data_IF_641856767495
#
_entry.id   IF_641856767495
#
_cell.length_a   1.000
_cell.length_b   1.000
_cell.length_c   1.000
_cell.angle_alpha   90.00
_cell.angle_beta   90.00
_cell.angle_gamma   90.00
#
_symmetry.space_group_name_H-M   'P 1'
#
loop_
_entity.id
_entity.type
_entity.pdbx_description
1 polymer ?
#
# COMPACT_ATOMS: atom_id res chain seq x y z
N UNK A 1 13.34 -17.56 -6.23
CA UNK A 1 11.99 -17.46 -5.63
C UNK A 1 11.43 -18.99 -5.14
N UNK A 2 10.77 -18.28 -3.90
CA UNK A 2 9.88 -19.54 -3.06
C UNK A 2 8.36 -19.76 -3.53
N UNK A 3 8.00 -20.78 -3.36
CA UNK A 3 6.52 -21.43 -3.34
C UNK A 3 6.51 -21.81 -1.94
N UNK A 4 5.51 -21.26 -0.80
CA UNK A 4 4.85 -22.15 -0.08
C UNK A 4 3.64 -22.22 0.01
N UNK A 5 3.60 -22.98 0.96
CA UNK A 5 2.07 -22.84 1.85
C UNK A 5 1.84 -22.37 3.09
N UNK A 6 0.40 -21.69 3.32
CA UNK A 6 0.49 -20.73 4.03
C UNK A 6 0.63 -21.60 5.03
N UNK A 7 0.64 -23.43 6.02
CA UNK A 7 1.24 -23.47 6.88
C UNK A 7 3.22 -23.71 6.89
N UNK A 8 3.81 -23.06 6.21
CA UNK A 8 4.79 -23.33 6.21
C UNK A 8 5.31 -24.64 5.33
N UNK A 9 4.27 -25.29 5.31
CA UNK A 9 4.61 -26.79 4.81
C UNK A 9 5.00 -26.68 3.19
N UNK A 10 6.18 -27.90 2.59
CA UNK A 10 6.14 -27.72 1.13
C UNK A 10 6.87 -26.83 0.55
N UNK A 11 8.04 -26.39 0.86
CA UNK A 11 8.28 -25.25 0.05
C UNK A 11 9.52 -25.56 -1.39
N UNK A 12 8.67 -25.18 -2.31
CA UNK A 12 9.47 -25.32 -4.14
C UNK A 12 10.44 -24.37 -3.86
N UNK A 13 11.59 -24.52 -4.32
CA UNK A 13 12.40 -23.80 -4.90
C UNK A 13 12.79 -23.19 -6.25
N UNK A 14 11.94 -22.21 -6.53
CA UNK A 14 12.03 -21.78 -8.06
C UNK A 14 13.37 -21.55 -8.50
N UNK A 15 14.08 -22.60 -9.11
CA UNK A 15 15.37 -22.13 -10.03
C UNK A 15 15.26 -21.11 -10.97
N UNK A 16 16.23 -20.43 -11.32
CA UNK A 16 16.29 -19.07 -12.11
C UNK A 16 16.47 -19.91 -13.33
N UNK A 17 16.35 -19.59 -14.43
CA UNK A 17 16.29 -19.98 -15.87
C UNK A 17 17.01 -21.05 -16.05
N UNK A 18 17.99 -21.80 -17.22
CA UNK A 18 19.33 -22.34 -17.41
C UNK A 18 19.83 -21.46 -18.57
N UNK A 19 21.17 -20.67 -17.63
CA UNK A 19 21.85 -20.11 -18.40
C UNK A 19 22.08 -18.70 -18.35
N UNK A 20 21.18 -17.70 -17.33
CA UNK A 20 21.10 -16.64 -16.21
C UNK A 20 22.62 -17.13 -15.76
N UNK A 21 23.44 -16.33 -16.19
CA UNK A 21 24.79 -16.25 -15.11
C UNK A 21 24.64 -15.11 -14.48
N UNK A 22 23.53 -14.53 -14.04
CA UNK A 22 23.37 -13.04 -12.56
C UNK A 22 21.97 -13.94 -12.60
N UNK A 23 21.75 -13.92 -11.38
CA UNK A 23 20.56 -14.23 -10.46
C UNK A 23 19.46 -12.26 -9.87
N UNK A 24 19.08 -12.17 -11.20
CA UNK A 24 18.16 -11.15 -11.36
C UNK A 24 17.03 -10.60 -9.87
N UNK A 25 17.28 -9.82 -9.37
CA UNK A 25 16.46 -9.08 -8.10
C UNK A 25 15.01 -9.26 -8.55
N UNK A 26 13.98 -10.67 -8.08
CA UNK A 26 12.59 -9.92 -7.77
C UNK A 26 12.02 -9.10 -7.12
N UNK A 27 11.33 -8.27 -7.60
CA UNK A 27 10.53 -6.80 -6.93
C UNK A 27 8.98 -6.92 -7.40
N UNK A 28 7.98 -7.46 -7.96
CA UNK A 28 7.12 -8.21 -7.75
C UNK A 28 6.44 -9.53 -8.12
N UNK A 29 5.84 -9.90 -7.90
CA UNK A 29 4.91 -10.84 -7.82
C UNK A 29 3.93 -10.98 -7.49
N UNK A 30 2.50 -11.74 -8.82
CA UNK A 30 1.10 -11.63 -8.61
C UNK A 30 0.34 -13.15 -9.11
N UNK A 31 -0.47 -13.38 -8.48
CA UNK A 31 -1.13 -14.84 -8.97
C UNK A 31 -2.69 -14.40 -9.62
N UNK A 32 -2.58 -15.41 -10.22
CA UNK A 32 -3.79 -15.25 -10.77
C UNK A 32 -4.91 -15.76 -9.86
N UNK A 33 -6.47 -15.80 -10.10
CA UNK A 33 -7.26 -15.74 -9.27
C UNK A 33 -7.31 -17.25 -8.79
N UNK A 34 -7.10 -17.98 -9.51
CA UNK A 34 -7.24 -19.61 -9.61
C UNK A 34 -5.77 -20.25 -9.23
N UNK A 35 -5.05 -19.46 -8.85
CA UNK A 35 -3.48 -19.62 -8.50
C UNK A 35 -2.63 -20.34 -9.65
N UNK A 36 -3.44 -20.81 -10.55
CA UNK A 36 -2.87 -22.05 -11.96
C UNK A 36 -1.41 -21.63 -12.50
N UNK A 37 -2.06 -19.86 -12.55
CA UNK A 37 -0.50 -19.45 -12.78
C UNK A 37 -0.04 -18.06 -12.27
N UNK A 38 1.27 -17.63 -12.22
CA UNK A 38 1.36 -16.21 -11.68
C UNK A 38 2.41 -15.89 -12.55
N UNK A 39 3.18 -14.85 -12.30
CA UNK A 39 3.63 -13.51 -12.65
C UNK A 39 4.71 -12.64 -11.81
N UNK A 40 6.27 -12.95 -12.57
CA UNK A 40 6.79 -12.40 -11.89
C UNK A 40 7.70 -11.27 -12.61
N UNK A 41 8.33 -10.41 -12.12
CA UNK A 41 8.85 -8.76 -12.12
C UNK A 41 9.92 -8.47 -11.40
N UNK A 42 11.00 -8.48 -12.41
CA UNK A 42 12.48 -8.31 -12.40
C UNK A 42 13.06 -6.87 -12.10
N UNK A 43 14.39 -6.35 -11.46
CA UNK A 43 15.41 -5.50 -11.80
C UNK A 43 15.50 -4.97 -12.75
N UNK A 44 15.43 -6.20 -14.12
CA UNK A 44 15.85 -5.83 -15.74
C UNK A 44 14.79 -4.99 -16.21
N UNK A 45 13.53 -5.30 -15.96
CA UNK A 45 12.37 -4.78 -16.29
C UNK A 45 11.73 -5.86 -16.97
N UNK A 46 12.14 -7.36 -16.89
CA UNK A 46 11.66 -9.02 -17.46
C UNK A 46 10.00 -8.91 -17.28
N UNK A 47 9.52 -9.67 -17.26
CA UNK A 47 8.54 -10.39 -16.64
C UNK A 47 8.17 -11.93 -17.12
N UNK A 48 8.16 -12.77 -15.98
CA UNK A 48 8.21 -14.34 -16.37
C UNK A 48 7.18 -14.65 -16.03
N UNK A 49 6.12 -15.67 -17.05
CA UNK A 49 4.95 -15.97 -16.76
C UNK A 49 5.08 -17.55 -16.29
N UNK A 50 4.56 -18.35 -15.65
CA UNK A 50 5.16 -19.54 -14.77
C UNK A 50 3.64 -20.02 -14.66
N UNK A 51 3.58 -21.18 -14.46
CA UNK A 51 2.35 -21.97 -13.92
C UNK A 51 2.97 -22.71 -12.41
N UNK A 52 1.63 -22.48 -11.68
CA UNK A 52 1.93 -23.55 -10.31
C UNK A 52 3.41 -24.04 -9.80
N UNK A 53 3.44 -25.23 -11.05
CA UNK A 53 4.29 -26.17 -10.94
C UNK A 53 5.80 -25.42 -10.86
N UNK A 54 5.75 -24.25 -10.81
CA UNK A 54 7.19 -23.36 -11.22
C UNK A 54 7.75 -23.41 -12.93
N UNK A 55 7.37 -24.39 -13.76
CA UNK A 55 7.43 -24.60 -14.98
C UNK A 55 6.76 -22.32 -15.50
N UNK A 56 8.69 -22.46 -16.63
CA UNK A 56 7.83 -21.32 -17.19
C UNK A 56 7.13 -21.42 -18.59
N UNK A 57 6.55 -20.61 -18.72
CA UNK A 57 5.44 -20.50 -19.59
C UNK A 57 6.00 -19.57 -20.63
N UNK A 58 6.67 -18.19 -20.39
CA UNK A 58 7.18 -17.24 -20.88
C UNK A 58 7.75 -15.81 -20.55
N UNK A 59 8.43 -15.38 -21.26
CA UNK A 59 9.29 -14.44 -20.86
C UNK A 59 9.25 -13.18 -21.64
N UNK A 60 9.00 -11.83 -21.20
CA UNK A 60 8.71 -10.54 -21.51
C UNK A 60 10.01 -9.69 -21.06
N UNK A 61 9.74 -9.35 -22.47
CA UNK A 61 10.70 -8.26 -22.07
C UNK A 61 9.75 -6.58 -22.05
N UNK A 62 9.42 -6.49 -20.89
CA UNK A 62 7.82 -5.93 -20.50
C UNK A 62 8.38 -4.21 -20.68
N UNK A 63 9.72 -3.98 -19.61
CA UNK A 63 10.40 -2.70 -19.67
C UNK A 63 11.45 -2.21 -19.59
N UNK A 64 11.92 -1.07 -19.66
CA UNK A 64 13.03 -0.41 -19.53
C UNK A 64 14.21 -0.91 -18.40
N UNK A 65 13.06 -0.50 -17.81
CA UNK A 65 13.43 -0.22 -15.90
C UNK A 65 12.84 -1.34 -15.35
N UNK A 66 13.17 -1.57 -13.68
CA UNK A 66 12.49 -2.15 -12.49
C UNK A 66 10.80 -2.59 -12.96
N UNK A 67 10.34 -3.78 -12.97
CA UNK A 67 8.59 -4.23 -12.72
C UNK A 67 8.69 -3.95 -10.91
N UNK A 68 8.03 -3.01 -10.74
CA UNK A 68 7.95 -2.53 -9.39
C UNK A 68 6.46 -2.91 -8.88
N UNK A 69 5.60 -2.88 -9.48
CA UNK A 69 4.61 -3.43 -9.71
C UNK A 69 3.60 -4.29 -10.56
N UNK A 70 2.84 -5.37 -10.03
CA UNK A 70 2.19 -6.79 -10.75
C UNK A 70 0.96 -6.59 -10.11
N UNK A 71 -0.04 -7.12 -10.94
CA UNK A 71 -1.84 -7.58 -10.19
C UNK A 71 -2.17 -8.08 -11.47
N UNK A 72 -2.61 -9.20 -11.25
CA UNK A 72 -3.55 -9.88 -12.35
C UNK A 72 -5.10 -9.06 -11.99
N UNK A 73 -5.80 -9.11 -12.88
CA UNK A 73 -7.39 -9.32 -13.13
C UNK A 73 -7.70 -10.21 -12.31
N UNK A 74 -9.21 -9.91 -11.88
CA UNK A 74 -10.13 -10.71 -10.87
C UNK A 74 -10.84 -11.95 -11.91
N UNK A 75 -10.97 -11.86 -13.33
CA UNK A 75 -11.33 -12.39 -14.13
C UNK A 75 -9.72 -13.14 -14.76
N UNK A 76 -8.95 -13.19 -14.72
CA UNK A 76 -7.87 -14.29 -14.83
C UNK A 76 -6.95 -14.13 -16.45
N UNK A 77 -7.48 -13.42 -17.22
CA UNK A 77 -7.64 -13.23 -18.68
C UNK A 77 -6.37 -12.04 -18.98
N UNK A 78 -6.25 -11.22 -17.64
CA UNK A 78 -5.08 -10.20 -17.94
C UNK A 78 -4.56 -9.75 -16.48
N UNK A 79 -2.99 -9.24 -16.93
CA UNK A 79 -2.50 -8.72 -16.12
C UNK A 79 -2.14 -7.49 -16.53
N UNK A 80 -1.85 -6.31 -15.36
CA UNK A 80 -0.99 -5.27 -15.38
C UNK A 80 0.35 -5.14 -15.13
N UNK A 81 1.53 -4.38 -15.23
CA UNK A 81 2.43 -3.78 -14.70
C UNK A 81 2.78 -2.71 -14.64
N UNK A 82 3.78 -2.38 -13.38
CA UNK A 82 3.47 -0.86 -13.62
C UNK A 82 5.47 -0.72 -13.27
N UNK A 83 6.32 0.14 -13.91
CA UNK A 83 7.78 -0.02 -13.88
C UNK A 83 8.44 1.70 -13.51
N UNK A 84 9.80 1.47 -13.09
CA UNK A 84 10.42 2.83 -13.15
C UNK A 84 10.86 3.52 -14.33
N UNK A 85 10.22 2.95 -15.36
CA UNK A 85 10.41 3.57 -16.22
C UNK A 85 9.33 4.68 -16.88
N UNK A 86 8.37 4.64 -15.96
CA UNK A 86 7.24 5.38 -15.73
C UNK A 86 6.20 4.90 -16.37
N UNK A 87 5.78 3.84 -16.89
CA UNK A 87 4.84 2.98 -17.37
C UNK A 87 4.03 1.92 -16.68
N UNK A 88 2.73 2.15 -16.92
CA UNK A 88 2.03 1.41 -16.55
C UNK A 88 1.48 0.33 -18.10
N UNK A 89 1.47 -0.75 -18.19
CA UNK A 89 0.97 -1.59 -18.73
C UNK A 89 -0.07 -2.56 -19.09
N UNK A 90 -0.92 -2.99 -19.88
CA UNK A 90 -1.71 -4.37 -19.48
C UNK A 90 -1.45 -5.32 -20.46
N UNK A 91 -1.52 -6.78 -20.28
CA UNK A 91 -1.13 -7.54 -20.68
C UNK A 91 -1.73 -8.81 -20.58
N UNK A 92 -2.07 -9.68 -22.12
CA UNK A 92 -3.05 -11.04 -21.81
C UNK A 92 -2.22 -11.76 -21.08
N UNK A 93 -2.25 -12.65 -20.89
CA UNK A 93 -1.72 -14.48 -19.91
C UNK A 93 -1.09 -15.03 -20.74
N UNK A 94 -1.14 -14.72 -21.99
CA UNK A 94 -0.01 -15.30 -22.92
C UNK A 94 1.42 -14.50 -23.23
N UNK A 95 1.10 -13.03 -22.54
CA UNK A 95 2.30 -11.94 -22.36
C UNK A 95 2.06 -11.05 -23.64
N UNK A 96 0.96 -10.96 -24.53
CA UNK A 96 0.96 -9.90 -25.50
C UNK A 96 0.70 -8.40 -24.93
N UNK A 97 1.21 -7.66 -25.37
CA UNK A 97 0.59 -6.58 -24.67
C UNK A 97 -0.20 -6.20 -25.37
N UNK A 98 -1.81 -5.22 -24.75
CA UNK A 98 -2.82 -4.97 -24.78
C UNK A 98 -3.01 -3.89 -25.17
N UNK A 99 -2.08 -3.18 -23.77
CA UNK A 99 -2.71 -2.39 -23.50
C UNK A 99 -0.96 -0.79 -23.04
N UNK A 100 -1.25 0.09 -23.27
CA UNK A 100 -0.37 1.28 -22.09
C UNK A 100 -1.30 1.96 -21.58
N UNK A 101 -1.67 1.70 -20.27
CA UNK A 101 -2.26 2.59 -19.76
C UNK A 101 -2.18 3.75 -18.63
N UNK A 102 -0.37 3.99 -18.52
CA UNK A 102 0.04 5.12 -18.49
C UNK A 102 1.20 5.11 -19.17
N UNK A 103 1.88 6.44 -19.80
CA UNK A 103 3.06 6.63 -20.24
C UNK A 103 3.48 7.97 -19.40
N UNK A 104 4.99 7.75 -19.74
CA UNK A 104 5.04 9.54 -19.56
C UNK A 104 4.96 10.31 -20.28
N UNK A 105 4.20 11.51 -19.49
CA UNK A 105 3.76 12.98 -19.95
C UNK A 105 5.12 13.77 -20.96
N UNK A 106 5.00 14.12 -21.85
CA UNK A 106 6.25 14.42 -22.39
C UNK A 106 6.84 15.98 -21.48
N UNK A 107 6.52 16.12 -20.44
CA UNK A 107 6.46 16.97 -20.12
C UNK A 107 7.61 17.55 -18.98
N UNK A 108 8.96 16.97 -19.40
CA UNK A 108 9.93 16.77 -18.45
C UNK A 108 10.01 16.53 -17.08
N UNK A 109 8.94 15.87 -16.55
CA UNK A 109 8.90 15.13 -14.98
C UNK A 109 8.74 13.68 -15.68
N UNK A 110 9.83 12.83 -15.26
CA UNK A 110 10.79 11.12 -15.16
C UNK A 110 9.17 10.53 -13.98
N UNK A 111 8.30 10.42 -14.75
CA UNK A 111 7.95 9.72 -13.95
C UNK A 111 7.96 8.20 -13.18
N UNK A 112 7.82 7.85 -12.27
CA UNK A 112 7.70 6.12 -11.77
C UNK A 112 6.76 5.64 -11.37
N UNK A 113 5.83 4.07 -11.85
CA UNK A 113 4.86 3.54 -11.43
C UNK A 113 5.62 2.99 -10.07
N UNK A 114 5.49 2.47 -8.65
CA UNK A 114 5.68 1.44 -7.94
C UNK A 114 4.63 0.95 -7.98
N UNK A 115 3.41 0.58 -7.87
CA UNK A 115 1.98 -0.39 -7.84
C UNK A 115 0.98 -0.15 -8.57
N UNK A 116 0.63 -0.97 -9.11
CA UNK A 116 -0.46 -1.14 -9.82
C UNK A 116 -1.49 -1.90 -8.83
N UNK A 117 -3.01 -2.02 -8.85
CA UNK A 117 -3.99 -3.08 -8.54
C UNK A 117 -4.95 -2.93 -9.34
N UNK A 118 -5.64 -4.21 -9.46
CA UNK A 118 -7.14 -3.90 -10.12
C UNK A 118 -8.17 -4.07 -9.05
N UNK A 119 -9.69 -3.19 -9.15
CA UNK A 119 -10.48 -3.62 -8.47
C UNK A 119 -11.06 -4.96 -8.21
N UNK A 120 -11.76 -5.35 -7.42
CA UNK A 120 -12.47 -6.92 -7.78
C UNK A 120 -13.34 -7.26 -8.78
N UNK A 121 -13.88 -6.01 -9.58
CA UNK A 121 -15.15 -6.74 -10.42
C UNK A 121 -14.81 -7.49 -11.71
N UNK A 122 -15.00 -8.41 -11.19
CA UNK A 122 -15.14 -9.28 -12.96
C UNK A 122 -15.65 -8.87 -14.20
N UNK A 123 -16.02 -7.98 -14.20
CA UNK A 123 -16.81 -7.09 -15.22
C UNK A 123 -15.61 -6.31 -16.10
N UNK A 124 -15.12 -6.46 -17.52
CA UNK A 124 -13.99 -5.50 -17.98
C UNK A 124 -14.04 -4.32 -17.77
N UNK A 125 -15.75 -4.08 -18.19
CA UNK A 125 -15.99 -2.73 -18.70
C UNK A 125 -16.09 -1.68 -17.18
N UNK A 126 -16.22 -2.47 -15.81
CA UNK A 126 -16.63 -1.81 -15.01
C UNK A 126 -14.80 -2.17 -13.98
N UNK A 127 -14.27 -2.70 -14.58
CA UNK A 127 -12.89 -2.46 -13.90
C UNK A 127 -12.17 -0.90 -13.88
N UNK A 128 -11.80 -0.94 -12.79
CA UNK A 128 -10.77 -0.13 -11.97
C UNK A 128 -9.19 -0.28 -12.11
N UNK A 129 -8.73 0.68 -12.59
CA UNK A 129 -6.79 0.44 -12.54
C UNK A 129 -6.55 1.15 -11.42
N UNK A 130 -6.07 0.83 -10.05
CA UNK A 130 -5.27 2.15 -9.73
C UNK A 130 -3.67 1.95 -9.77
N UNK A 131 -3.09 3.22 -10.00
CA UNK A 131 -1.46 3.25 -10.51
C UNK A 131 -1.18 4.06 -9.58
N UNK A 132 0.09 3.86 -9.27
CA UNK A 132 0.43 5.06 -7.83
C UNK A 132 1.70 5.24 -8.55
N UNK A 133 1.85 7.03 -8.72
CA UNK A 133 3.34 7.45 -9.02
C UNK A 133 4.14 8.28 -8.22
N UNK A 134 5.37 8.48 -9.05
CA UNK A 134 5.83 9.03 -7.84
C UNK A 134 5.79 10.81 -7.39
N UNK A 135 4.85 11.48 -8.39
CA UNK A 135 4.24 12.86 -7.90
C UNK A 135 3.48 12.49 -6.55
N UNK A 136 3.37 11.75 -5.91
CA UNK A 136 2.50 12.01 -4.72
C UNK A 136 0.69 11.84 -4.87
N UNK A 137 0.76 11.04 -6.17
CA UNK A 137 -1.11 10.59 -7.18
C UNK A 137 -1.39 9.21 -6.95
N UNK A 138 -1.87 9.25 -7.18
CA UNK A 138 -2.84 7.43 -7.57
C UNK A 138 -3.83 7.67 -8.91
N UNK A 139 -3.66 7.44 -9.97
CA UNK A 139 -4.28 7.86 -11.18
C UNK A 139 -5.20 5.89 -11.26
N UNK A 140 -6.71 7.02 -11.19
CA UNK A 140 -7.63 5.17 -11.14
C UNK A 140 -8.18 5.58 -13.28
N UNK A 141 -7.71 4.01 -13.47
CA UNK A 141 -8.40 4.20 -15.13
C UNK A 141 -9.40 2.95 -15.49
N UNK A 142 -9.70 2.99 -16.40
CA UNK A 142 -10.58 2.03 -16.87
C UNK A 142 -9.23 0.77 -17.98
N UNK A 143 -9.98 0.13 -18.81
CA UNK A 143 -9.02 -1.16 -18.94
C UNK A 143 -8.29 -0.56 -20.02
N UNK A 144 -9.40 0.72 -20.76
CA UNK A 144 -8.82 1.73 -21.68
C UNK A 144 -7.60 2.74 -21.68
N UNK A 145 -7.16 2.69 -20.64
CA UNK A 145 -6.03 3.41 -20.36
C UNK A 145 -6.67 4.89 -19.85
N UNK A 146 -7.84 4.90 -19.94
CA UNK A 146 -9.04 6.11 -19.96
C UNK A 146 -8.96 6.38 -18.13
N UNK A 147 -8.48 8.05 -17.78
CA UNK A 147 -8.55 8.70 -16.69
C UNK A 147 -10.21 8.17 -16.26
N UNK A 148 -10.07 8.12 -15.10
CA UNK A 148 -11.47 7.72 -14.25
C UNK A 148 -11.25 9.33 -13.44
N UNK A 149 -9.89 9.13 -12.25
CA UNK A 149 -10.15 10.22 -10.92
C UNK A 149 -8.83 9.80 -11.05
N UNK A 150 -8.41 11.14 -9.93
CA UNK A 150 -6.74 11.20 -9.44
C UNK A 150 -6.87 11.47 -7.95
N UNK A 151 -6.83 10.34 -7.04
CA UNK A 151 -6.60 10.47 -5.50
C UNK A 151 -5.04 11.90 -5.34
N UNK A 152 -5.58 12.77 -4.93
CA UNK A 152 -4.29 13.67 -4.16
C UNK A 152 -4.86 13.60 -2.77
N UNK A 153 -3.19 13.65 -2.07
CA UNK A 153 -3.16 14.27 -0.56
C UNK A 153 -2.07 13.64 0.03
N UNK A 154 -1.70 12.97 -0.49
CA UNK A 154 -0.20 12.37 -0.05
C UNK A 154 1.14 13.19 -0.11
N UNK A 155 1.71 13.11 0.63
CA UNK A 155 2.97 14.55 0.78
C UNK A 155 4.29 14.24 -0.02
N UNK A 156 4.29 12.32 0.06
CA UNK A 156 5.80 11.86 -0.62
C UNK A 156 4.75 11.00 -1.76
N UNK A 157 6.18 9.97 -1.82
CA UNK A 157 5.69 8.76 -2.95
C UNK A 157 4.85 8.05 -2.60
N UNK A 158 3.70 7.89 -2.93
CA UNK A 158 2.73 6.42 -2.81
C UNK A 158 3.72 4.98 -3.61
N UNK A 159 3.70 4.26 -2.31
CA UNK A 159 4.30 2.87 -2.74
C UNK A 159 3.40 1.86 -3.25
N UNK A 160 2.44 1.69 -2.55
CA UNK A 160 1.07 0.65 -2.83
C UNK A 160 -0.02 1.41 -2.89
N UNK A 161 -0.76 0.39 -3.84
CA UNK A 161 -2.99 0.73 -3.63
C UNK A 161 -2.97 -0.67 -3.33
N UNK A 162 -4.07 -1.03 -3.02
CA UNK A 162 -5.18 -2.14 -2.90
C UNK A 162 -6.69 -1.50 -3.02
N UNK A 163 -7.17 -2.53 -3.25
CA UNK A 163 -8.39 -2.44 -3.09
C UNK A 163 -9.43 -3.07 -2.39
N UNK A 164 -10.33 -3.03 -1.35
CA UNK A 164 -11.49 -3.83 -0.91
C UNK A 164 -12.08 -5.00 -1.73
N UNK A 165 -11.84 -5.67 -0.77
CA UNK A 165 -12.91 -7.22 -1.36
C UNK A 165 -14.46 -6.32 -2.03
N UNK A 166 -14.78 -5.58 -1.55
CA UNK A 166 -16.30 -4.82 -2.41
C UNK A 166 -16.32 -4.10 -3.73
N UNK A 167 -14.99 -3.91 -3.44
CA UNK A 167 -14.91 -2.68 -4.55
C UNK A 167 -14.61 -1.10 -4.08
N UNK A 168 -15.13 -0.97 -2.78
CA UNK A 168 -15.83 0.52 -2.61
C UNK A 168 -14.58 1.16 -1.87
N UNK A 169 -13.93 0.63 -1.81
CA UNK A 169 -12.73 1.57 -0.57
C UNK A 169 -11.10 1.03 -1.23
N UNK A 170 -10.15 2.30 -1.49
CA UNK A 170 -9.19 2.00 -1.97
C UNK A 170 -8.13 2.56 -0.61
N UNK A 171 -7.34 1.27 -0.53
CA UNK A 171 -6.25 2.13 0.38
C UNK A 171 -4.51 1.94 -0.53
N UNK A 172 -3.79 3.56 0.56
CA UNK A 172 -2.66 3.98 -0.38
C UNK A 172 -1.83 4.06 1.36
N UNK A 173 -0.39 3.75 0.65
CA UNK A 173 0.72 3.75 1.62
C UNK A 173 1.64 4.41 0.64
N UNK A 174 2.57 5.46 2.16
CA UNK A 174 3.33 6.39 1.15
C UNK A 174 4.43 6.82 2.52
N UNK A 175 5.46 7.25 1.48
CA UNK A 175 6.78 7.67 2.21
C UNK A 175 6.59 8.62 3.26
N UNK A 176 4.76 9.60 2.93
CA UNK A 176 4.59 10.30 4.59
C UNK A 176 4.29 9.54 5.57
N UNK A 177 4.42 8.54 5.67
CA UNK A 177 4.48 7.26 7.00
C UNK A 177 3.01 7.52 7.10
N UNK A 178 1.81 7.45 6.27
CA UNK A 178 0.62 7.31 6.45
C UNK A 178 0.08 6.35 5.70
N UNK A 179 -0.80 5.57 6.11
CA UNK A 179 -2.07 5.26 5.21
C UNK A 179 -3.26 5.93 4.99
N UNK A 180 -3.83 6.09 3.24
CA UNK A 180 -4.90 6.84 3.53
C UNK A 180 -6.05 5.75 2.78
N UNK A 181 -7.19 6.37 3.33
CA UNK A 181 -8.30 5.33 3.04
C UNK A 181 -9.31 6.41 2.05
N UNK A 182 -9.88 5.91 0.65
CA UNK A 182 -10.43 6.49 -0.02
C UNK A 182 -11.96 5.93 -1.05
N UNK A 183 -12.54 6.27 -0.94
CA UNK A 183 -13.86 5.98 -1.18
C UNK A 183 -13.11 5.74 -3.47
N UNK A 184 -14.31 5.19 -4.23
CA UNK A 184 -14.01 4.79 -5.42
C UNK A 184 -14.16 6.20 -6.00
N UNK A 185 -14.64 7.09 -5.81
CA UNK A 185 -15.01 8.65 -6.10
C UNK A 185 -13.73 9.50 -6.49
N UNK A 186 -12.88 9.06 -4.93
CA UNK A 186 -11.66 9.78 -4.84
C UNK A 186 -11.78 10.60 -3.70
N UNK A 187 -12.86 10.39 -2.77
CA UNK A 187 -12.70 10.75 -1.50
C UNK A 187 -12.45 10.29 -0.47
N UNK A 188 -11.27 11.68 0.09
CA UNK A 188 -10.93 11.08 1.09
C UNK A 188 -11.52 10.72 2.65
N UNK A 189 -11.65 9.34 2.93
CA UNK A 189 -12.43 8.32 3.97
C UNK A 189 -11.65 8.85 5.44
N UNK A 190 -10.29 8.36 5.11
CA UNK A 190 -9.52 8.60 6.63
C UNK A 190 -7.99 8.74 6.12
N UNK A 191 -7.60 9.38 7.11
CA UNK A 191 -5.90 9.39 7.31
C UNK A 191 -5.83 8.74 8.29
N UNK A 192 -4.64 7.06 8.46
CA UNK A 192 -4.27 6.28 9.25
C UNK A 192 -2.69 6.75 9.84
N UNK A 193 -2.62 6.81 10.68
CA UNK A 193 -1.34 7.44 11.41
C UNK A 193 -0.81 6.73 12.59
N UNK A 194 0.95 6.20 12.35
CA UNK A 194 1.07 5.53 13.35
C UNK A 194 2.11 4.84 13.34
N UNK A 195 2.75 4.82 11.63
CA UNK A 195 4.23 4.47 11.02
C UNK A 195 5.42 5.75 11.40
N UNK A 196 6.28 5.44 11.46
CA UNK A 196 7.66 6.19 12.12
C UNK A 196 8.49 6.28 11.61
N UNK A 197 7.98 5.66 9.47
CA UNK A 197 8.93 6.02 8.86
C UNK A 197 7.96 5.17 7.30
N UNK A 198 8.88 5.47 6.40
CA UNK A 198 8.14 4.65 5.16
C UNK A 198 6.98 3.46 5.17
N UNK A 199 6.39 3.85 4.57
CA UNK A 199 4.73 2.91 4.80
C UNK A 199 5.27 2.23 3.10
N UNK A 200 5.75 0.67 2.70
CA UNK A 200 6.01 -0.02 2.18
C UNK A 200 5.30 -0.96 1.19
N UNK A 201 3.97 -1.45 1.93
CA UNK A 201 3.11 -2.72 1.97
C UNK A 201 2.03 -2.36 2.55
N UNK A 202 1.27 -2.81 1.53
CA UNK A 202 -0.62 -2.57 2.54
C UNK A 202 -1.76 -4.14 1.78
N UNK A 203 -2.06 -4.37 2.47
CA UNK A 203 -3.51 -5.06 2.18
C UNK A 203 -4.35 -5.02 2.85
N UNK A 204 -5.63 -5.45 2.20
CA UNK A 204 -6.92 -5.48 2.80
C UNK A 204 -6.91 -6.62 3.90
N UNK A 205 -7.89 -7.20 4.69
CA UNK A 205 -8.40 -8.50 4.96
C UNK A 205 -9.54 -8.53 4.68
N UNK A 206 -9.76 -10.33 3.90
CA UNK A 206 -10.62 -10.93 3.62
C UNK A 206 -12.19 -10.26 3.50
N UNK A 207 -12.81 -9.67 4.75
CA UNK A 207 -13.70 -9.61 5.24
C UNK A 207 -13.98 -8.20 4.51
N UNK A 208 -12.45 -7.38 4.34
CA UNK A 208 -12.87 -5.42 3.99
C UNK A 208 -12.52 -4.73 5.02
N UNK A 209 -12.93 -5.37 6.28
CA UNK A 209 -12.63 -4.66 7.53
C UNK A 209 -11.44 -3.89 7.99
N UNK A 210 -10.21 -4.59 7.75
CA UNK A 210 -9.26 -4.10 8.49
C UNK A 210 -8.00 -4.09 7.16
N UNK A 211 -7.05 -3.34 7.77
CA UNK A 211 -5.93 -3.03 6.64
C UNK A 211 -4.74 -3.34 7.41
N UNK A 212 -4.00 -4.08 6.90
CA UNK A 212 -2.68 -4.47 7.65
C UNK A 212 -1.69 -3.28 6.68
N UNK A 213 -0.45 -2.67 7.24
CA UNK A 213 0.36 -1.70 6.39
C UNK A 213 1.88 -2.49 7.13
N UNK A 214 2.48 -2.46 6.05
CA UNK A 214 4.43 -2.52 6.22
C UNK A 214 4.89 -1.53 6.07
N UNK A 215 5.99 -1.58 6.97
CA UNK A 215 7.32 -0.46 6.74
C UNK A 215 8.35 0.03 7.10
N UNK A 216 8.98 0.84 6.32
CA UNK A 216 10.33 0.98 6.89
C UNK A 216 10.76 0.52 8.45
N UNK A 217 9.92 0.75 9.37
CA UNK A 217 10.34 1.06 10.81
C UNK A 217 10.00 -0.10 11.40
N UNK A 218 10.21 -1.53 10.68
CA UNK A 218 10.46 -2.89 10.82
C UNK A 218 8.97 -3.28 11.52
N UNK A 219 8.06 -2.47 11.67
CA UNK A 219 6.75 -3.00 12.48
C UNK A 219 5.46 -2.69 11.11
N UNK A 220 4.69 -3.74 11.61
CA UNK A 220 3.54 -4.03 10.71
C UNK A 220 2.45 -3.71 11.88
N UNK A 221 1.23 -2.48 11.04
CA UNK A 221 -0.17 -2.20 11.97
C UNK A 221 -1.09 -2.78 10.75
N UNK A 222 -2.23 -3.56 12.03
CA UNK A 222 -3.41 -2.97 11.78
C UNK A 222 -4.62 -2.51 11.92
N UNK A 223 -5.22 -1.71 10.95
CA UNK A 223 -6.55 -0.82 10.81
C UNK A 223 -7.63 -1.14 11.11
N UNK A 224 -8.82 -0.74 12.06
CA UNK A 224 -9.88 -0.96 11.38
C UNK A 224 -10.10 0.16 10.43
N UNK A 225 -11.02 -0.22 9.50
CA UNK A 225 -11.69 0.79 8.52
C UNK A 225 -12.71 1.35 8.60
N UNK A 226 -13.85 0.48 9.30
CA UNK A 226 -15.30 0.89 10.16
C UNK A 226 -15.41 1.75 11.44
N UNK A 227 -14.01 1.76 11.92
CA UNK A 227 -13.25 2.97 13.43
C UNK A 227 -14.38 4.13 12.46
N UNK A 228 -15.86 4.65 12.01
CA UNK A 228 -16.12 5.81 12.51
C UNK A 228 -15.33 6.78 13.65
N UNK A 229 -14.88 7.70 12.71
CA UNK A 229 -14.18 8.59 13.42
C UNK A 229 -15.64 9.22 14.59
N UNK A 230 -16.00 8.31 15.99
CA UNK A 230 -16.54 8.52 16.97
C UNK A 230 -15.36 9.19 17.77
N UNK A 231 -14.48 10.29 17.12
CA UNK A 231 -13.69 10.90 17.65
C UNK A 231 -13.95 11.46 19.25
N UNK A 232 -15.06 12.07 18.83
CA UNK A 232 -15.54 12.84 20.54
C UNK A 232 -15.29 11.24 21.49
N UNK A 233 -16.05 10.37 21.16
CA UNK A 233 -15.82 9.03 22.34
C UNK A 233 -13.89 8.90 22.37
N UNK A 234 -13.65 8.43 21.69
CA UNK A 234 -12.18 8.05 22.04
C UNK A 234 -11.04 9.65 22.41
N UNK A 235 -11.40 10.25 22.17
CA UNK A 235 -11.06 11.86 22.80
C UNK A 235 -11.03 11.84 24.17
N UNK A 236 -12.46 12.11 24.07
CA UNK A 236 -12.76 12.17 26.02
C UNK A 236 -12.75 10.66 26.50
N UNK A 237 -12.40 9.69 26.45
CA UNK A 237 -11.97 8.47 26.72
C UNK A 237 -10.23 8.74 27.39
N UNK A 238 -9.52 8.90 26.31
CA UNK A 238 -8.49 9.28 25.94
C UNK A 238 -8.05 10.54 26.91
N UNK A 239 -8.67 11.79 27.33
CA UNK A 239 -8.80 12.71 27.74
C UNK A 239 -9.19 12.29 29.52
N UNK A 240 -10.17 11.73 29.87
CA UNK A 240 -10.66 11.45 31.30
C UNK A 240 -9.27 10.85 31.60
N UNK A 241 -8.69 9.28 30.76
CA UNK A 241 -7.82 9.19 31.40
C UNK A 241 -6.56 9.92 31.78
N UNK A 242 -5.72 11.02 31.03
CA UNK A 242 -4.78 12.04 31.64
C UNK A 242 -5.34 13.19 31.92
N UNK A 243 -6.53 13.56 32.46
CA UNK A 243 -6.76 14.49 32.71
C UNK A 243 -5.53 15.05 34.12
N UNK A 244 -6.02 13.90 34.96
CA UNK A 244 -5.25 13.99 35.86
C UNK A 244 -3.38 14.33 36.06
N UNK A 245 -3.41 13.33 35.24
CA UNK A 245 -1.55 13.42 34.88
C UNK A 245 -1.72 15.23 34.35
N UNK A 246 -2.34 15.48 33.33
CA UNK A 246 -2.15 17.18 32.79
C UNK A 246 -1.89 17.96 33.49
N UNK A 247 -3.31 17.41 34.29
CA UNK A 247 -3.34 18.81 35.74
C UNK A 247 -2.52 18.76 36.67
N UNK A 248 -2.15 17.64 37.08
CA UNK A 248 -1.39 17.91 38.39
C UNK A 248 0.60 17.54 38.00
N UNK A 249 0.93 17.02 37.25
CA UNK A 249 2.30 17.25 36.74
C UNK A 249 2.84 18.55 36.25
N UNK A 250 4.22 18.39 37.46
CA UNK A 250 4.85 20.08 37.64
C UNK A 250 5.77 20.07 36.02
N UNK A 251 6.01 18.67 35.39
CA UNK A 251 7.13 18.74 34.23
C UNK A 251 6.36 18.80 32.71
N UNK A 252 4.68 19.62 33.50
CA UNK A 252 4.23 19.26 31.59
C UNK A 252 3.78 21.02 31.74
N UNK A 253 4.27 21.35 30.13
CA UNK A 253 4.00 22.81 29.88
C UNK A 253 2.30 23.30 29.84
N UNK A 254 2.32 24.91 30.13
CA UNK A 254 0.84 24.85 29.77
C UNK A 254 0.16 25.08 28.60
N UNK A 255 0.66 24.67 27.52
CA UNK A 255 0.34 24.79 26.42
C UNK A 255 -0.32 23.29 25.99
N UNK A 256 0.46 22.54 26.76
CA UNK A 256 0.01 20.77 27.07
C UNK A 256 -1.41 20.51 28.01
N UNK A 257 -1.08 21.43 28.80
CA UNK A 257 -2.65 21.15 29.80
C UNK A 257 -3.72 21.26 28.69
N UNK A 258 -3.70 22.36 27.91
CA UNK A 258 -4.63 22.38 27.00
C UNK A 258 -5.44 21.26 26.22
N UNK A 259 -4.40 20.37 26.00
CA UNK A 259 -4.64 19.41 25.12
C UNK A 259 -6.31 18.98 24.63
N UNK A 260 -6.38 18.74 25.84
CA UNK A 260 -7.52 18.10 26.05
C UNK A 260 -9.45 19.30 25.71
N UNK A 261 -9.07 20.61 25.43
CA UNK A 261 -9.80 21.41 25.51
C UNK A 261 -10.35 21.70 23.86
N UNK A 262 -11.39 21.86 24.23
CA UNK A 262 -12.69 21.67 22.79
C UNK A 262 -12.10 22.12 21.47
N UNK A 263 -11.22 23.44 21.39
CA UNK A 263 -11.18 24.13 20.26
C UNK A 263 -9.64 23.98 19.40
N UNK A 264 -8.76 22.62 19.98
CA UNK A 264 -7.31 22.50 19.12
C UNK A 264 -7.92 21.55 17.98
N UNK A 265 -8.10 21.80 16.79
CA UNK A 265 -7.71 21.17 15.72
C UNK A 265 -7.34 19.83 15.60
N UNK A 266 -8.81 18.86 15.32
CA UNK A 266 -7.81 17.46 15.46
C UNK A 266 -7.04 16.56 15.02
N UNK A 267 -6.94 17.46 13.62
CA UNK A 267 -5.27 17.20 13.50
C UNK A 267 -4.24 17.43 14.15
N UNK A 268 -3.91 18.51 14.63
CA UNK A 268 -3.12 18.81 15.84
C UNK A 268 -3.09 18.16 16.51
N UNK A 269 -3.92 17.39 17.65
CA UNK A 269 -4.10 17.09 18.53
C UNK A 269 -3.62 15.81 18.39
N UNK A 270 -3.82 14.99 17.41
CA UNK A 270 -3.79 13.54 17.57
C UNK A 270 -1.50 13.09 17.36
N UNK A 271 -1.28 14.73 16.59
CA UNK A 271 0.19 14.47 16.41
C UNK A 271 0.72 15.33 17.45
N UNK A 272 0.36 16.27 18.29
CA UNK A 272 1.34 16.34 19.52
C UNK A 272 0.98 15.69 20.23
N UNK A 273 -0.63 14.40 20.85
CA UNK A 273 -1.05 13.87 21.61
C UNK A 273 -0.02 12.50 21.13
N UNK A 274 0.08 11.98 20.30
CA UNK A 274 1.05 10.98 19.99
C UNK A 274 2.49 10.83 20.20
N UNK A 275 2.81 12.27 20.25
CA UNK A 275 4.32 12.65 20.51
C UNK A 275 4.46 12.36 21.59
N UNK A 276 3.50 13.22 22.46
CA UNK A 276 3.54 13.25 24.06
C UNK A 276 3.09 11.80 25.06
N UNK A 277 1.94 11.37 24.42
CA UNK A 277 2.07 10.33 24.76
C UNK A 277 3.31 8.99 24.91
N UNK A 278 4.10 9.20 23.87
CA UNK A 278 5.47 8.38 23.42
C UNK A 278 6.37 8.91 24.68
N UNK A 279 6.21 9.83 25.12
CA UNK A 279 6.97 10.62 25.94
C UNK A 279 7.07 10.36 26.90
N UNK A 280 5.98 9.80 27.64
CA UNK A 280 5.02 9.79 28.58
C UNK A 280 5.55 8.38 28.59
N UNK A 281 5.13 7.32 27.98
CA UNK A 281 5.45 5.94 27.99
C UNK A 281 6.49 5.53 28.19
N UNK A 282 7.39 6.31 26.93
CA UNK A 282 9.53 6.18 27.81
C UNK A 282 9.55 6.35 29.37
N UNK A 283 9.10 7.74 29.66
CA UNK A 283 9.36 8.28 31.03
C UNK A 283 8.74 7.00 32.22
N UNK A 284 7.25 6.34 31.68
CA UNK A 284 6.92 5.29 32.87
C UNK A 284 8.15 4.32 32.63
N UNK A 285 8.17 3.90 31.40
CA UNK A 285 9.19 2.45 31.11
C UNK A 285 10.91 2.69 31.95
N UNK A 286 11.36 3.67 31.82
CA UNK A 286 12.34 4.34 33.07
C UNK A 286 12.23 4.20 34.25
N UNK A 287 11.09 4.17 34.58
CA UNK A 287 10.99 3.67 35.94
C UNK A 287 10.79 2.51 36.84
N UNK A 288 10.98 1.58 35.72
CA UNK A 288 10.90 0.26 36.09
C UNK A 288 12.86 -0.18 36.07
N UNK A 289 13.58 0.39 37.16
CA UNK A 289 14.46 -0.77 37.53
C UNK A 289 13.97 -1.76 38.36
N UNK A 290 14.90 -2.91 37.78
CA UNK A 290 14.68 -3.94 38.63
C UNK A 290 15.74 -3.88 39.61
N UNK A 291 14.98 -3.54 40.93
CA UNK A 291 15.61 -4.44 42.15
C UNK A 291 15.20 -5.30 42.55
#
# INVERSE_FOLDING_TARGET
MRISRADGNQIELLKPHPGELKQNQVLAVSFSPESQIFVIGDITGKIEIRKRDGSLQNTIEAHKLPVLGLSFSPDGKVFASGSGDGTAKLWNINGSLERILLDNDNNNSKLRVFGVAFSPDKDPDKQIIAVTINNNKVKLLNRDGKQLKVLKGHKRLVRAVAFSRDGKLIATASDDQTVKLWDTNGKERGTFYGHNDRVIGLAFSPDGNRIASASDDKTVLLWDVNIKQELPELREYTCNWMQNYLKNNPNIDDSDRQLCNSQNKLKTYYRKFRQKFKEIHRQMDVGLSPE
#
